data_IF_716343967715
#
_entry.id   IF_716343967715
#
_cell.length_a   1.000
_cell.length_b   1.000
_cell.length_c   1.000
_cell.angle_alpha   90.00
_cell.angle_beta   90.00
_cell.angle_gamma   90.00
#
_symmetry.space_group_name_H-M   'P 1'
#
loop_
_entity.id
_entity.type
_entity.pdbx_description
1 polymer ?
#
# COMPACT_ATOMS: atom_id res chain seq x y z
N UNK A 1 -0.91 41.75 26.23
CA UNK A 1 -1.74 40.40 25.36
C UNK A 1 -1.20 39.52 24.08
N UNK A 2 -0.27 38.75 24.28
CA UNK A 2 0.30 38.07 23.30
C UNK A 2 -0.71 36.63 22.91
N UNK A 3 -1.47 37.54 21.69
CA UNK A 3 -2.51 36.66 20.55
C UNK A 3 -1.68 35.42 20.34
N UNK A 4 -1.52 34.73 20.80
CA UNK A 4 -1.32 33.49 20.34
C UNK A 4 -1.96 32.81 19.11
N UNK A 5 -0.96 32.79 17.77
CA UNK A 5 -1.55 32.53 16.60
C UNK A 5 -1.80 31.22 16.51
N UNK A 6 -2.57 30.69 16.78
CA UNK A 6 -2.99 29.05 16.24
C UNK A 6 -2.79 28.84 15.16
N UNK A 7 -1.61 28.12 14.72
CA UNK A 7 -1.86 27.88 13.38
C UNK A 7 -2.87 27.28 12.88
N UNK A 8 -3.28 27.86 11.36
CA UNK A 8 -4.07 27.21 10.24
C UNK A 8 -4.30 25.42 10.82
N UNK A 9 -5.97 25.17 11.08
CA UNK A 9 -5.78 23.82 10.88
C UNK A 9 -5.41 23.44 9.44
N UNK A 10 -4.61 22.01 9.67
CA UNK A 10 -3.90 21.26 8.51
C UNK A 10 -5.18 20.96 7.81
N UNK A 11 -5.52 20.95 5.78
CA UNK A 11 -6.09 20.54 5.48
C UNK A 11 -6.21 18.67 5.35
N UNK A 12 -6.85 17.87 4.71
CA UNK A 12 -6.44 16.84 4.74
C UNK A 12 -5.21 15.91 3.77
N UNK A 13 -5.54 17.06 2.47
CA UNK A 13 -4.72 17.52 1.27
C UNK A 13 -3.01 18.29 1.70
N UNK A 14 -3.30 18.79 2.84
CA UNK A 14 -1.83 19.63 3.58
C UNK A 14 -1.20 18.33 4.50
N UNK A 15 -2.14 17.34 5.24
CA UNK A 15 -1.70 16.36 5.65
C UNK A 15 -0.67 15.19 4.89
N UNK A 16 -1.66 15.01 3.64
CA UNK A 16 -0.82 14.22 2.45
C UNK A 16 0.83 14.37 2.69
N UNK A 17 0.73 16.13 2.06
CA UNK A 17 1.44 16.35 1.48
C UNK A 17 2.90 16.34 2.44
N UNK A 18 2.32 17.08 3.05
CA UNK A 18 3.74 16.98 4.61
C UNK A 18 4.15 15.71 5.13
N UNK A 19 3.30 14.65 4.93
CA UNK A 19 4.12 13.06 5.30
C UNK A 19 4.89 12.65 3.72
N UNK A 20 4.42 13.15 2.84
CA UNK A 20 5.12 12.61 1.62
C UNK A 20 6.33 13.37 1.53
N UNK A 21 6.31 14.42 2.10
CA UNK A 21 7.76 15.23 1.81
C UNK A 21 8.50 14.70 2.85
N UNK A 22 7.88 14.81 4.19
CA UNK A 22 9.11 13.93 5.22
C UNK A 22 9.22 12.36 5.10
N UNK A 23 8.37 11.45 4.27
CA UNK A 23 8.69 10.05 3.46
C UNK A 23 9.65 10.05 2.65
N UNK A 24 9.82 11.08 2.30
CA UNK A 24 11.59 11.14 0.92
C UNK A 24 12.41 11.86 1.34
N UNK A 25 12.50 12.70 2.43
CA UNK A 25 13.54 12.90 3.26
C UNK A 25 13.87 11.67 4.03
N UNK A 26 12.99 10.86 4.85
CA UNK A 26 13.37 9.46 5.21
C UNK A 26 14.33 8.76 4.38
N UNK A 27 13.79 8.25 3.08
CA UNK A 27 14.14 7.57 2.12
C UNK A 27 15.59 7.95 1.72
N UNK A 28 15.76 9.28 1.35
CA UNK A 28 17.57 9.68 0.93
C UNK A 28 18.27 9.25 2.76
N UNK A 29 19.54 8.53 2.19
CA UNK A 29 19.88 7.49 3.34
C UNK A 29 21.17 8.93 3.83
N UNK A 30 21.40 8.75 5.03
CA UNK A 30 22.16 9.89 5.62
C UNK A 30 23.84 9.23 6.17
N UNK A 31 24.44 10.41 5.89
CA UNK A 31 25.96 10.22 5.86
C UNK A 31 26.58 10.81 6.78
N UNK A 32 26.38 11.92 7.51
CA UNK A 32 26.65 13.13 8.36
C UNK A 32 25.63 13.46 10.00
N UNK A 33 26.43 13.49 10.61
CA UNK A 33 25.32 13.88 12.18
C UNK A 33 25.07 14.94 12.67
N UNK A 34 24.96 15.79 11.70
CA UNK A 34 23.76 16.78 11.61
C UNK A 34 22.49 16.64 10.60
N UNK A 35 22.71 15.33 10.02
CA UNK A 35 21.64 14.75 9.66
C UNK A 35 20.71 13.75 10.25
N UNK A 36 21.56 13.66 11.03
CA UNK A 36 20.86 12.30 12.08
C UNK A 36 19.53 12.84 13.24
N UNK A 37 20.07 14.52 13.60
CA UNK A 37 19.46 15.04 14.23
C UNK A 37 18.10 15.69 13.73
N UNK A 38 18.38 15.88 12.36
CA UNK A 38 17.49 16.44 11.59
C UNK A 38 16.28 14.85 11.33
N UNK A 39 16.80 13.82 10.76
CA UNK A 39 16.32 12.96 10.75
C UNK A 39 15.35 12.72 12.02
N UNK A 40 15.50 12.01 13.54
CA UNK A 40 14.81 12.33 14.29
C UNK A 40 13.77 12.96 14.86
N UNK A 41 13.79 13.87 14.40
CA UNK A 41 12.75 15.77 14.07
C UNK A 41 11.94 15.03 12.98
N UNK A 42 12.48 14.75 12.59
CA UNK A 42 11.39 14.08 10.76
C UNK A 42 10.81 12.99 11.45
N UNK A 43 11.46 12.28 12.05
CA UNK A 43 10.45 10.81 12.67
C UNK A 43 9.47 11.40 13.29
N UNK A 44 9.47 11.72 14.48
CA UNK A 44 8.61 12.45 15.19
C UNK A 44 7.37 13.13 14.81
N UNK A 45 8.05 14.30 13.88
CA UNK A 45 6.84 14.60 12.89
C UNK A 45 5.94 13.75 11.98
N UNK A 46 6.67 13.10 11.76
CA UNK A 46 5.97 11.84 10.49
C UNK A 46 4.95 11.08 11.69
N UNK A 47 5.10 10.41 12.78
CA UNK A 47 4.39 10.18 13.73
C UNK A 47 3.25 11.29 14.49
N UNK A 48 3.18 12.10 14.19
CA UNK A 48 2.76 13.13 14.56
C UNK A 48 1.31 13.12 13.40
N UNK A 49 1.79 13.72 11.87
CA UNK A 49 1.01 13.10 10.63
C UNK A 49 0.29 11.85 10.65
N UNK A 50 1.02 11.09 11.24
CA UNK A 50 0.33 9.78 10.93
C UNK A 50 -1.07 9.33 12.06
N UNK A 51 -0.79 9.76 13.15
CA UNK A 51 -2.06 9.79 14.06
C UNK A 51 -2.90 11.03 13.42
N UNK A 52 -2.54 12.55 13.49
CA UNK A 52 -3.41 13.23 12.34
C UNK A 52 -4.08 12.53 11.37
N UNK A 53 -4.00 11.87 10.16
CA UNK A 53 -4.57 11.20 9.34
C UNK A 53 -5.64 10.27 10.16
N UNK A 54 -4.96 9.44 10.58
CA UNK A 54 -5.92 8.12 11.40
C UNK A 54 -6.92 8.91 12.06
N UNK A 55 -6.81 9.94 13.26
CA UNK A 55 -8.10 10.67 12.99
C UNK A 55 -9.62 11.15 12.58
N UNK A 56 -8.38 11.76 11.03
CA UNK A 56 -9.48 12.15 9.98
C UNK A 56 -10.33 10.63 9.76
N UNK A 57 -9.54 9.63 9.64
CA UNK A 57 -10.25 8.42 9.02
C UNK A 57 -11.30 7.49 9.98
N UNK A 58 -10.90 7.84 11.51
CA UNK A 58 -11.85 7.30 12.87
C UNK A 58 -12.34 7.72 13.45
N UNK A 59 -12.10 9.34 13.35
CA UNK A 59 -13.04 10.11 14.75
C UNK A 59 -11.73 10.41 15.62
N UNK A 60 -12.43 10.83 16.78
CA UNK A 60 -12.06 10.72 17.85
C UNK A 60 -12.59 10.40 19.06
N UNK A 61 -12.59 10.92 20.19
CA UNK A 61 -13.64 10.99 21.00
C UNK A 61 -14.57 11.49 21.67
N UNK A 62 -14.49 12.89 20.53
CA UNK A 62 -15.37 13.90 20.65
C UNK A 62 -16.11 13.95 19.13
N UNK A 63 -15.56 13.87 18.16
CA UNK A 63 -16.03 14.02 16.67
C UNK A 63 -16.31 12.81 16.42
N UNK A 64 -16.84 12.08 15.09
CA UNK A 64 -17.09 11.13 14.17
C UNK A 64 -16.06 11.29 12.85
N UNK A 65 -15.65 10.89 11.78
CA UNK A 65 -14.97 11.18 10.72
C UNK A 65 -15.77 11.52 9.66
N UNK A 66 -15.63 12.71 9.45
CA UNK A 66 -16.46 13.35 8.24
C UNK A 66 -15.99 12.84 6.77
N UNK A 67 -17.03 12.46 6.75
CA UNK A 67 -17.09 12.00 4.79
C UNK A 67 -15.86 12.48 3.92
N UNK A 68 -16.24 13.87 3.74
CA UNK A 68 -15.75 14.60 2.91
C UNK A 68 -14.25 14.82 3.40
N UNK A 69 -13.64 14.73 4.19
CA UNK A 69 -12.49 15.08 4.57
C UNK A 69 -11.63 13.86 4.69
N UNK A 70 -12.32 12.04 5.00
CA UNK A 70 -11.68 10.63 4.26
C UNK A 70 -11.91 10.75 3.02
N UNK A 71 -12.75 11.50 1.61
CA UNK A 71 -12.42 11.44 0.66
C UNK A 71 -10.99 12.41 0.18
N UNK A 72 -11.21 13.55 0.96
CA UNK A 72 -10.18 14.27 0.36
C UNK A 72 -8.60 13.47 0.60
N UNK A 73 -8.02 12.99 2.10
CA UNK A 73 -7.14 12.46 2.53
C UNK A 73 -7.23 11.62 1.18
N UNK A 74 -8.20 10.20 1.44
CA UNK A 74 -8.04 9.36 -0.15
C UNK A 74 -7.43 9.65 -1.10
N UNK A 75 -8.13 10.67 -1.93
CA UNK A 75 -8.02 11.56 -3.06
C UNK A 75 -6.15 11.57 -3.21
N UNK A 76 -6.13 12.59 -2.17
CA UNK A 76 -4.66 12.78 -2.35
C UNK A 76 -3.82 11.56 -1.81
N UNK A 77 -3.73 10.97 -0.67
CA UNK A 77 -2.95 9.36 -0.79
C UNK A 77 -2.41 9.14 -2.03
N UNK A 78 -3.48 8.34 -2.60
CA UNK A 78 -3.14 7.58 -3.63
C UNK A 78 -2.86 8.53 -5.04
N UNK A 79 -2.59 9.75 -5.40
CA UNK A 79 -2.85 10.56 -5.73
C UNK A 79 -1.28 10.43 -6.65
N UNK A 80 -0.12 10.00 -5.47
CA UNK A 80 1.24 10.19 -5.84
C UNK A 80 1.96 9.03 -5.36
N UNK A 81 3.39 9.15 -5.06
CA UNK A 81 3.92 7.45 -4.43
C UNK A 81 3.73 7.74 -2.93
N UNK A 82 2.68 8.22 -2.32
CA UNK A 82 2.78 8.33 -0.89
C UNK A 82 2.61 7.07 -0.15
N UNK A 83 1.76 5.89 -0.66
CA UNK A 83 1.56 4.70 -0.27
C UNK A 83 3.09 4.37 -0.27
N UNK A 84 3.66 4.08 -1.72
CA UNK A 84 4.76 3.30 -2.11
C UNK A 84 6.07 3.47 -0.93
N UNK A 85 6.53 5.08 -0.61
CA UNK A 85 7.19 5.47 0.50
C UNK A 85 7.06 5.12 1.90
N UNK A 86 5.57 5.09 2.06
CA UNK A 86 5.47 4.99 3.44
C UNK A 86 5.75 2.90 3.55
N UNK A 87 5.43 2.36 2.63
CA UNK A 87 5.89 1.15 2.73
C UNK A 87 7.43 0.74 3.21
N UNK A 88 8.37 1.74 1.86
CA UNK A 88 9.82 1.56 2.31
C UNK A 88 10.07 1.99 3.25
N UNK A 89 9.57 3.05 3.99
CA UNK A 89 9.94 3.66 4.77
C UNK A 89 9.46 3.19 6.46
N UNK A 90 8.53 2.44 6.45
CA UNK A 90 8.01 1.57 7.19
C UNK A 90 8.96 1.07 8.48
N UNK A 91 9.72 0.08 7.89
CA UNK A 91 10.83 -0.20 8.80
C UNK A 91 11.74 0.86 9.31
N UNK A 92 11.89 1.90 9.12
CA UNK A 92 12.56 3.14 9.88
C UNK A 92 11.73 3.55 10.67
N UNK A 93 10.49 3.47 10.48
CA UNK A 93 9.44 3.90 11.64
C UNK A 93 9.52 3.24 13.34
N UNK A 94 8.87 4.13 14.08
CA UNK A 94 9.23 3.31 15.61
C UNK A 94 7.34 2.74 15.40
N UNK A 95 7.49 1.57 16.61
CA UNK A 95 6.36 0.87 16.56
C UNK A 95 5.30 0.93 16.65
N UNK A 96 4.63 2.57 17.11
CA UNK A 96 3.34 3.31 17.65
C UNK A 96 3.10 3.97 15.77
N UNK A 97 4.11 4.37 15.32
CA UNK A 97 3.86 5.00 14.11
C UNK A 97 3.37 3.72 12.86
N UNK A 98 4.41 3.03 13.29
CA UNK A 98 4.00 1.37 12.26
C UNK A 98 2.59 1.00 11.60
N UNK A 99 1.80 0.73 13.87
CA UNK A 99 0.46 0.93 14.04
C UNK A 99 -0.10 1.47 13.56
N UNK A 100 0.04 2.81 13.57
CA UNK A 100 -1.06 4.10 13.23
C UNK A 100 -0.58 4.28 11.79
N UNK A 101 0.17 3.61 10.86
CA UNK A 101 0.60 3.65 9.46
C UNK A 101 0.17 2.66 8.78
N UNK A 102 -0.39 1.23 9.73
CA UNK A 102 -0.97 0.01 9.01
C UNK A 102 -2.92 0.39 9.11
N UNK A 103 -2.95 1.22 10.27
CA UNK A 103 -4.60 1.55 10.25
C UNK A 103 -5.06 2.40 8.84
N UNK A 104 -4.01 3.48 9.13
CA UNK A 104 -4.60 4.45 7.80
C UNK A 104 -4.62 3.83 6.64
N UNK A 105 -3.72 3.08 6.54
CA UNK A 105 -3.28 2.44 5.00
C UNK A 105 -4.77 1.46 4.90
N UNK A 106 -5.07 0.38 5.64
CA UNK A 106 -5.99 -0.33 5.58
C UNK A 106 -7.37 0.03 5.80
N UNK A 107 -7.80 1.35 6.32
CA UNK A 107 -8.94 2.50 5.84
C UNK A 107 -8.79 3.02 4.60
N UNK A 108 -7.62 3.50 4.33
CA UNK A 108 -7.67 4.13 2.48
C UNK A 108 -7.56 3.32 1.78
N UNK A 109 -7.95 1.72 1.97
CA UNK A 109 -8.14 0.68 0.86
C UNK A 109 -9.22 0.64 1.01
N UNK A 110 -9.84 0.75 1.96
CA UNK A 110 -11.59 0.62 1.93
C UNK A 110 -12.37 1.88 1.32
N UNK A 111 -11.84 2.83 1.69
CA UNK A 111 -12.18 3.92 1.20
C UNK A 111 -12.94 4.12 -0.52
N UNK A 112 -14.34 4.34 -0.82
CA UNK A 112 -14.98 4.70 -1.95
C UNK A 112 -14.63 6.18 -2.28
N UNK A 113 -14.58 6.79 -3.30
CA UNK A 113 -14.17 8.24 -4.08
C UNK A 113 -15.55 8.39 -5.10
N UNK A 114 -16.33 9.17 -4.88
CA UNK A 114 -17.14 8.64 -5.71
C UNK A 114 -17.31 7.31 -6.40
N UNK A 115 -17.87 6.76 -5.38
CA UNK A 115 -17.96 5.22 -5.83
C UNK A 115 -17.56 4.53 -6.59
N UNK A 116 -15.27 4.83 -6.37
CA UNK A 116 -14.45 4.82 -6.88
C UNK A 116 -13.86 4.15 -5.49
N UNK A 117 -12.88 2.52 -6.03
CA UNK A 117 -12.31 2.33 -5.17
C UNK A 117 -10.58 3.16 -5.54
N UNK A 118 -10.00 3.70 -5.33
CA UNK A 118 -8.68 4.40 -5.84
C UNK A 118 -7.80 3.72 -5.55
N UNK A 119 -7.64 3.07 -4.54
CA UNK A 119 -6.79 2.04 -4.12
C UNK A 119 -6.76 1.06 -5.09
N UNK A 120 -7.73 0.33 -5.65
CA UNK A 120 -7.61 -0.76 -6.98
C UNK A 120 -6.59 0.00 -7.82
N UNK A 121 -7.46 0.85 -8.35
CA UNK A 121 -6.34 1.84 -9.61
C UNK A 121 -5.34 2.32 -9.62
N UNK A 122 -4.91 2.61 -8.47
CA UNK A 122 -3.31 2.91 -7.48
C UNK A 122 -2.48 1.46 -7.46
N UNK A 123 -3.02 0.31 -7.07
CA UNK A 123 -2.35 -0.66 -6.73
C UNK A 123 -2.27 -1.65 -8.09
N UNK A 124 -2.66 -1.64 -9.44
CA UNK A 124 -2.77 -1.53 -10.56
C UNK A 124 -1.46 -1.50 -11.66
N UNK A 125 -1.41 0.05 -11.02
CA UNK A 125 -0.29 0.79 -11.74
C UNK A 125 0.79 0.52 -10.97
N UNK A 126 1.07 -0.18 -9.79
CA UNK A 126 2.49 -0.11 -8.75
C UNK A 126 2.12 -1.39 -8.04
N UNK A 127 1.91 -2.56 -9.27
CA UNK A 127 1.55 -4.12 -9.00
C UNK A 127 3.01 -4.42 -7.88
N UNK A 128 4.36 -3.82 -8.00
CA UNK A 128 5.77 -4.43 -7.62
C UNK A 128 5.43 -4.39 -6.18
N UNK A 129 4.75 -3.44 -5.36
CA UNK A 129 4.26 -2.80 -4.10
C UNK A 129 3.71 -4.33 -3.66
N UNK A 130 3.32 -5.01 -3.91
CA UNK A 130 2.72 -6.78 -3.76
C UNK A 130 4.25 -7.47 -3.18
N UNK A 131 5.04 -7.32 -4.35
CA UNK A 131 6.30 -7.99 -3.91
C UNK A 131 6.89 -7.32 -2.92
N UNK A 132 7.32 -6.23 -2.51
CA UNK A 132 7.73 -5.72 -1.11
C UNK A 132 6.92 -5.92 0.39
N UNK A 133 5.60 -6.37 0.25
CA UNK A 133 4.65 -6.40 1.29
C UNK A 133 5.15 -7.66 1.36
N UNK A 134 4.99 -8.83 0.11
CA UNK A 134 5.06 -10.38 0.68
C UNK A 134 6.65 -10.34 1.22
N UNK A 135 7.54 -10.06 0.63
CA UNK A 135 9.46 -10.28 1.09
C UNK A 135 9.49 -9.23 2.64
N UNK A 136 8.74 -8.55 3.21
CA UNK A 136 8.51 -7.78 4.17
C UNK A 136 7.95 -8.95 5.42
N UNK A 137 7.50 -10.09 5.30
CA UNK A 137 7.27 -11.29 6.14
C UNK A 137 8.61 -11.68 6.42
N UNK A 138 9.33 -11.89 6.16
CA UNK A 138 11.28 -12.43 6.47
C UNK A 138 11.21 -11.42 7.51
N UNK A 139 11.04 -10.77 8.14
CA UNK A 139 10.95 -9.38 9.30
C UNK A 139 9.97 -9.90 10.11
N UNK A 140 10.24 -10.42 10.98
CA UNK A 140 9.51 -10.51 12.04
C UNK A 140 8.76 -9.21 13.04
N UNK A 141 9.38 -8.49 12.86
CA UNK A 141 8.83 -6.93 13.49
C UNK A 141 8.22 -6.60 12.54
N UNK A 142 7.86 -6.44 11.34
CA UNK A 142 7.03 -5.83 10.35
C UNK A 142 6.08 -6.85 9.59
N UNK A 143 6.28 -8.16 9.37
CA UNK A 143 5.59 -9.09 9.30
C UNK A 143 3.93 -9.27 9.65
N UNK A 144 3.87 -8.73 10.62
CA UNK A 144 2.41 -8.61 10.89
C UNK A 144 1.57 -6.88 10.28
N UNK A 145 2.95 -6.10 10.12
CA UNK A 145 2.02 -4.50 9.31
C UNK A 145 1.90 -4.97 8.01
N UNK A 146 3.18 -5.66 7.39
CA UNK A 146 3.16 -5.57 6.20
C UNK A 146 2.08 -6.74 5.57
N UNK A 147 1.63 -7.92 6.51
CA UNK A 147 0.73 -9.07 6.20
C UNK A 147 -0.72 -8.22 6.86
N UNK A 148 -1.07 -7.23 7.38
CA UNK A 148 -2.09 -6.49 7.63
C UNK A 148 -2.48 -5.69 6.19
N UNK A 149 -1.61 -5.13 5.77
CA UNK A 149 -1.28 -3.93 4.64
C UNK A 149 -1.74 -4.93 3.33
N UNK A 150 -0.77 -5.83 3.13
CA UNK A 150 -1.23 -6.68 2.15
C UNK A 150 -2.73 -7.67 2.27
N UNK A 151 -3.15 -8.22 3.27
CA UNK A 151 -4.95 -8.33 3.08
C UNK A 151 -5.72 -7.64 2.81
N UNK A 152 -5.42 -6.10 2.93
CA UNK A 152 -6.35 -5.36 2.55
C UNK A 152 -6.03 -5.00 1.45
N UNK A 153 -4.80 -5.19 0.43
CA UNK A 153 -4.60 -4.85 -1.42
C UNK A 153 -5.60 -6.31 -1.74
N UNK A 154 -5.25 -6.96 -1.27
CA UNK A 154 -5.64 -8.57 -2.23
C UNK A 154 -7.53 -8.80 -1.93
N UNK A 155 -8.07 -7.81 -1.02
CA UNK A 155 -9.40 -7.31 -1.24
C UNK A 155 -9.94 -6.70 -2.78
N UNK A 156 -9.12 -6.40 -3.59
CA UNK A 156 -9.44 -6.23 -5.27
C UNK A 156 -8.70 -7.22 -5.31
N UNK A 157 -10.34 -7.66 -6.34
CA UNK A 157 -10.04 -8.95 -7.22
C UNK A 157 -9.24 -9.18 -8.40
N UNK A 158 -8.47 -8.04 -8.96
CA UNK A 158 -7.42 -7.30 -9.55
C UNK A 158 -5.96 -7.92 -9.12
N UNK A 159 -6.34 -7.25 -7.75
CA UNK A 159 -4.41 -7.91 -7.22
C UNK A 159 -4.39 -8.94 -6.62
N UNK A 160 -5.52 -9.92 -6.22
CA UNK A 160 -5.75 -11.21 -5.90
C UNK A 160 -5.36 -11.80 -6.79
N UNK A 161 -5.89 -11.91 -8.26
CA UNK A 161 -5.23 -12.67 -9.24
C UNK A 161 -3.61 -12.20 -9.47
N UNK A 162 -3.20 -11.17 -9.24
CA UNK A 162 -1.48 -11.14 -9.42
C UNK A 162 -1.53 -11.94 -8.20
N UNK A 163 -1.71 -11.58 -7.38
CA UNK A 163 -0.71 -12.57 -5.84
C UNK A 163 -0.92 -14.17 -6.15
N UNK A 164 -2.19 -14.43 -6.43
CA UNK A 164 -2.71 -15.93 -6.46
C UNK A 164 -1.52 -16.42 -8.07
N UNK A 165 -1.02 -15.64 -8.36
CA UNK A 165 -0.46 -16.13 -9.91
C UNK A 165 -0.80 -16.21 -11.29
N UNK A 166 -1.71 -15.13 -11.01
CA UNK A 166 -2.12 -14.28 -12.24
C UNK A 166 -1.27 -14.84 -13.89
N UNK A 167 -2.16 -15.18 -14.66
CA UNK A 167 -1.79 -15.71 -15.76
C UNK A 167 -2.41 -14.70 -16.38
N UNK A 168 -1.62 -14.02 -17.88
CA UNK A 168 -1.92 -13.43 -18.76
C UNK A 168 -3.52 -13.74 -19.44
N UNK A 169 -3.72 -12.47 -19.55
CA UNK A 169 -5.73 -13.01 -20.55
C UNK A 169 -5.17 -14.00 -21.73
N UNK A 170 -6.03 -14.57 -21.89
CA UNK A 170 -5.87 -15.70 -22.58
C UNK A 170 -6.04 -15.22 -24.71
N UNK A 171 -6.57 -14.39 -24.64
CA UNK A 171 -6.53 -13.37 -25.73
C UNK A 171 -5.43 -12.38 -26.13
N UNK A 172 -4.61 -12.29 -24.79
CA UNK A 172 -3.17 -11.43 -24.95
C UNK A 172 -1.89 -12.21 -25.44
N UNK A 173 -2.35 -13.88 -25.04
CA UNK A 173 -1.29 -14.76 -24.93
C UNK A 173 -1.48 -15.68 -26.64
N UNK A 174 -2.83 -15.85 -26.96
CA UNK A 174 -2.47 -16.11 -28.88
C UNK A 174 -2.46 -15.01 -29.55
N UNK A 175 -2.51 -13.70 -29.37
CA UNK A 175 -2.12 -13.19 -30.71
C UNK A 175 -0.82 -12.77 -30.70
N UNK A 176 0.35 -13.14 -29.91
CA UNK A 176 1.56 -13.34 -30.51
C UNK A 176 1.87 -14.78 -30.96
N UNK A 177 2.16 -14.70 -31.83
CA UNK A 177 2.43 -16.03 -32.43
C UNK A 177 4.55 -16.11 -32.50
N UNK A 178 4.60 -16.32 -31.57
CA UNK A 178 6.00 -16.79 -31.20
C UNK A 178 6.96 -18.07 -31.89
N UNK A 179 6.98 -18.50 -32.90
CA UNK A 179 7.23 -19.81 -32.87
C UNK A 179 8.59 -20.79 -31.75
N UNK A 180 9.06 -20.02 -30.87
CA UNK A 180 9.45 -20.75 -29.31
C UNK A 180 9.08 -20.86 -28.60
N UNK A 181 7.82 -20.06 -28.22
CA UNK A 181 7.48 -20.55 -27.15
C UNK A 181 6.53 -21.39 -27.31
N UNK A 182 6.85 -22.16 -25.90
CA UNK A 182 6.14 -23.86 -25.55
C UNK A 182 5.50 -23.20 -24.58
N UNK A 183 3.93 -23.39 -24.59
CA UNK A 183 3.01 -22.84 -23.34
C UNK A 183 2.78 -24.37 -22.93
N UNK A 184 3.00 -24.20 -21.46
CA UNK A 184 2.69 -25.05 -20.41
C UNK A 184 1.96 -24.53 -19.50
N UNK A 185 0.72 -25.43 -19.03
CA UNK A 185 0.17 -24.88 -17.89
C UNK A 185 0.79 -25.98 -16.71
N UNK A 186 0.67 -25.49 -15.52
CA UNK A 186 1.21 -26.39 -14.35
C UNK A 186 0.08 -25.94 -13.03
N UNK A 187 -0.23 -26.88 -12.66
CA UNK A 187 -1.12 -27.31 -11.76
C UNK A 187 -0.37 -27.40 -10.29
N UNK A 188 -1.14 -26.44 -9.82
CA UNK A 188 0.15 -26.14 -8.01
C UNK A 188 -0.79 -26.85 -6.94
N UNK A 189 -0.56 -27.74 -5.59
CA UNK A 189 -1.34 -27.93 -4.67
C UNK A 189 -1.65 -26.33 -3.92
N UNK A 190 -2.85 -25.99 -3.87
CA UNK A 190 -2.95 -24.70 -3.25
C UNK A 190 -2.50 -24.46 -2.14
N UNK A 191 -1.83 -25.25 -1.09
CA UNK A 191 -2.06 -25.34 0.39
C UNK A 191 0.00 -25.52 0.47
N UNK A 192 0.36 -26.39 0.05
CA UNK A 192 1.62 -27.04 -0.11
C UNK A 192 2.57 -25.62 -1.37
N UNK A 193 1.72 -25.66 -2.05
CA UNK A 193 2.71 -24.62 -3.35
C UNK A 193 3.79 -25.95 -4.31
N UNK A 194 3.59 -27.34 -4.24
CA UNK A 194 4.43 -27.62 -4.80
C UNK A 194 3.49 -28.04 -6.08
N UNK A 195 4.18 -28.39 -7.28
CA UNK A 195 3.83 -28.75 -8.59
C UNK A 195 3.26 -29.98 -8.76
N UNK A 196 1.80 -30.18 -8.66
CA UNK A 196 1.16 -31.13 -9.05
C UNK A 196 1.35 -32.17 -10.64
N UNK A 197 1.92 -31.42 -11.40
CA UNK A 197 2.35 -31.77 -12.54
C UNK A 197 1.88 -30.53 -13.86
N UNK A 198 1.53 -31.13 -15.05
CA UNK A 198 1.61 -30.04 -15.70
C UNK A 198 1.31 -30.40 -17.40
N UNK A 199 0.25 -29.50 -18.27
CA UNK A 199 -0.29 -29.63 -19.73
C UNK A 199 0.69 -29.21 -21.17
N UNK A 200 1.08 -29.66 -21.59
CA UNK A 200 2.30 -28.88 -22.64
C UNK A 200 1.03 -28.49 -23.96
N UNK A 201 1.08 -27.48 -24.19
CA UNK A 201 0.69 -26.75 -25.50
C UNK A 201 -0.70 -25.81 -25.04
N UNK A 202 -1.70 -25.89 -26.08
CA UNK A 202 -2.76 -24.81 -25.29
C UNK A 202 -3.82 -25.95 -25.00
N UNK A 203 -4.16 -25.67 -23.99
CA UNK A 203 -5.57 -26.67 -23.36
C UNK A 203 -7.01 -25.12 -23.58
N UNK A 204 -7.77 -25.65 -23.37
CA UNK A 204 -9.26 -25.08 -23.64
C UNK A 204 -9.81 -24.77 -22.13
N UNK A 205 -10.52 -23.33 -21.69
CA UNK A 205 -11.09 -22.82 -20.79
C UNK A 205 -10.85 -24.40 -19.64
N UNK A 206 -10.61 -24.14 -18.55
CA UNK A 206 -10.09 -24.78 -17.22
C UNK A 206 -11.98 -24.53 -16.45
N UNK A 207 -12.66 -25.29 -16.44
CA UNK A 207 -14.49 -25.14 -15.64
C UNK A 207 -14.01 -26.53 -14.31
N UNK A 208 -13.57 -25.01 -13.22
CA UNK A 208 -13.90 -25.74 -12.12
C UNK A 208 -15.14 -25.45 -11.77
N UNK A 209 -15.71 -26.78 -11.19
CA UNK A 209 -17.19 -27.38 -10.53
C UNK A 209 -17.31 -26.51 -9.35
#
# INVERSE_FOLDING_TARGET
>A
MKALFKSKPRTPADLVRQTRDLLIFADGGAASDTKESKRRKSMMELGKLMRDMKQVLYGDSESEPVAEACFQLTQEFFRENTLRLLIICLPKLNLETRKDATKVVANLQRQQVQSRLIACDYLEKNIDLLDILISGYDNNDLALHYGAMLRECIRHQSVANVVLGGGQDASSVTTTYNPGTKFQAKFYDKILTEEIGGVKGHFGPINAL
#
